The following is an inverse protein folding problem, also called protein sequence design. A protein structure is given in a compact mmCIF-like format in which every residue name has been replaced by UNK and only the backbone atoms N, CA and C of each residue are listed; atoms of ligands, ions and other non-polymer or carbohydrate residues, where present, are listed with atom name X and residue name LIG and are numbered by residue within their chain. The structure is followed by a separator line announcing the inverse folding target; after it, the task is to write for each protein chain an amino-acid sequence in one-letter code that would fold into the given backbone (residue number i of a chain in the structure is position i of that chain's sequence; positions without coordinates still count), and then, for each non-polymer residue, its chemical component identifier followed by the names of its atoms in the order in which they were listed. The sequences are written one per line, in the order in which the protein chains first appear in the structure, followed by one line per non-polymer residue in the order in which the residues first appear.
data_IF_262950955130
#
_entry.id   IF_262950955130
#
_cell.length_a   1.000
_cell.length_b   1.000
_cell.length_c   1.000
_cell.angle_alpha   90.00
_cell.angle_beta   90.00
_cell.angle_gamma   90.00
#
_symmetry.space_group_name_H-M   'P 1'
#
loop_
_entity.id
_entity.type
_entity.pdbx_description
1 polymer ?
#
# COMPACT_ATOMS: atom_id res chain seq x y z
N UNK A 1 -16.45 -1.89 23.65
CA UNK A 1 -16.44 -0.27 23.29
C UNK A 1 -18.11 -0.50 23.47
N UNK A 2 -18.63 0.56 23.90
CA UNK A 2 -20.07 0.94 23.51
C UNK A 2 -20.44 1.49 22.63
N UNK A 3 -21.47 0.86 22.00
CA UNK A 3 -22.12 1.67 20.70
C UNK A 3 -23.02 2.33 21.20
N UNK A 4 -22.96 3.85 20.68
CA UNK A 4 -24.02 4.88 20.92
C UNK A 4 -24.42 5.46 19.43
N UNK A 5 -25.60 5.88 20.05
CA UNK A 5 -25.89 6.91 18.64
C UNK A 5 -26.39 8.20 18.60
N UNK A 6 -26.75 9.02 18.01
CA UNK A 6 -26.75 10.07 17.91
C UNK A 6 -27.38 11.02 18.70
N UNK A 7 -28.51 10.64 19.46
CA UNK A 7 -29.31 11.05 20.26
C UNK A 7 -28.49 10.98 21.97
N UNK A 8 -27.71 10.30 21.99
CA UNK A 8 -26.14 9.83 23.16
C UNK A 8 -25.24 10.81 23.02
N UNK A 9 -24.64 11.51 21.94
CA UNK A 9 -23.29 11.70 20.99
C UNK A 9 -23.06 12.88 22.16
N UNK A 10 -23.72 14.12 22.37
CA UNK A 10 -23.61 14.92 23.61
C UNK A 10 -23.21 14.23 24.38
N UNK A 11 -24.28 13.67 25.73
CA UNK A 11 -23.76 13.39 27.02
C UNK A 11 -22.55 11.64 26.86
N UNK A 12 -22.09 10.97 26.10
CA UNK A 12 -21.28 9.83 25.86
C UNK A 12 -19.82 11.04 25.48
N UNK A 13 -19.81 11.74 24.25
CA UNK A 13 -18.65 11.99 24.03
C UNK A 13 -18.72 13.64 24.32
N UNK A 14 -19.57 14.25 24.06
CA UNK A 14 -18.96 16.36 24.42
C UNK A 14 -18.66 15.77 25.78
N UNK A 15 -19.61 15.70 26.62
CA UNK A 15 -19.64 15.36 28.04
C UNK A 15 -18.70 14.34 28.54
N UNK A 16 -17.87 13.48 27.73
CA UNK A 16 -17.47 12.12 27.60
C UNK A 16 -16.58 12.72 28.70
N UNK A 17 -15.68 13.90 28.55
CA UNK A 17 -14.20 14.09 29.28
C UNK A 17 -13.34 13.46 27.57
N UNK A 18 -12.44 12.43 28.30
CA UNK A 18 -11.56 11.79 26.87
C UNK A 18 -12.16 10.58 26.02
N UNK A 19 -12.44 10.73 24.73
CA UNK A 19 -12.96 10.21 24.09
C UNK A 19 -13.11 9.78 22.76
N UNK A 20 -12.54 8.79 22.50
CA UNK A 20 -12.18 7.65 20.98
C UNK A 20 -13.43 7.29 20.36
N UNK A 21 -13.91 8.18 19.44
CA UNK A 21 -15.18 7.62 18.66
C UNK A 21 -14.75 6.87 17.62
N UNK A 22 -15.28 5.85 17.26
CA UNK A 22 -15.17 4.93 16.23
C UNK A 22 -16.39 4.68 15.39
N UNK A 23 -16.91 5.45 14.07
CA UNK A 23 -17.45 5.91 12.94
C UNK A 23 -17.19 4.21 11.80
N UNK A 24 -18.00 3.38 12.21
CA UNK A 24 -17.79 1.97 11.76
C UNK A 24 -19.34 1.69 10.82
N UNK A 25 -18.61 0.71 9.82
CA UNK A 25 -19.76 0.27 8.91
C UNK A 25 -19.98 -1.11 9.20
N UNK A 26 -20.79 -2.37 8.82
CA UNK A 26 -20.96 -3.88 9.25
C UNK A 26 -20.31 -4.22 7.65
N UNK A 27 -20.15 -3.64 6.37
CA UNK A 27 -19.94 -3.96 5.64
C UNK A 27 -18.56 -3.27 4.97
N UNK A 28 -17.25 -3.21 5.83
CA UNK A 28 -16.36 -2.82 5.50
C UNK A 28 -14.90 -3.34 6.39
N UNK A 29 -14.31 -4.08 5.44
CA UNK A 29 -12.94 -4.61 5.71
C UNK A 29 -12.10 -3.89 6.44
N UNK A 30 -12.24 -2.64 5.95
CA UNK A 30 -10.98 -2.03 6.94
C UNK A 30 -11.75 -1.74 8.36
N UNK A 31 -12.77 -1.50 8.66
CA UNK A 31 -13.99 -1.83 10.05
C UNK A 31 -13.08 -2.91 11.11
N UNK A 32 -13.20 -4.04 9.67
CA UNK A 32 -13.10 -5.83 10.48
C UNK A 32 -11.66 -5.70 10.95
N UNK A 33 -10.26 -4.64 10.66
CA UNK A 33 -9.28 -5.02 10.90
C UNK A 33 -8.83 -4.02 11.87
N UNK A 34 -9.36 -2.95 11.76
CA UNK A 34 -9.22 -2.03 13.53
C UNK A 34 -9.75 -2.38 14.20
N UNK A 35 -10.77 -2.86 14.72
CA UNK A 35 -11.61 -3.31 15.82
C UNK A 35 -10.93 -4.13 16.88
N UNK A 36 -9.69 -5.17 16.36
CA UNK A 36 -9.28 -6.20 17.53
C UNK A 36 -8.68 -4.91 18.08
N UNK A 37 -7.88 -4.16 17.17
CA UNK A 37 -6.59 -3.37 18.22
C UNK A 37 -7.59 -1.97 18.90
N UNK A 38 -9.16 -1.61 18.67
CA UNK A 38 -9.29 -0.91 19.25
C UNK A 38 -10.15 -1.65 20.39
N UNK A 39 -10.31 -2.69 20.64
CA UNK A 39 -10.51 -3.76 21.88
C UNK A 39 -9.36 -3.80 23.12
N UNK A 40 -8.46 -4.43 21.78
CA UNK A 40 -6.89 -4.68 22.53
C UNK A 40 -6.39 -3.05 23.36
N UNK A 41 -6.89 -1.61 22.63
CA UNK A 41 -6.55 -0.06 23.30
C UNK A 41 -7.54 -0.17 24.25
N UNK A 42 -8.76 -0.21 24.89
CA UNK A 42 -9.75 -0.27 25.25
C UNK A 42 -9.18 -1.10 26.61
N UNK A 43 -8.94 -2.49 26.92
CA UNK A 43 -8.52 -2.94 27.51
C UNK A 43 -7.47 -2.09 28.53
N UNK A 44 -6.31 -1.79 27.44
CA UNK A 44 -5.00 -0.68 28.68
C UNK A 44 -5.14 0.72 28.44
N UNK A 45 -6.66 1.12 28.11
CA UNK A 45 -6.40 2.57 28.30
C UNK A 45 -8.64 2.97 28.58
N UNK A 46 -8.39 2.06 28.98
CA UNK A 46 -10.64 2.38 29.16
C UNK A 46 -10.40 2.93 30.52
N UNK A 47 -9.82 3.16 31.26
CA UNK A 47 -10.15 3.88 32.80
C UNK A 47 -9.22 5.51 32.39
N UNK A 48 -8.67 5.65 31.24
CA UNK A 48 -8.42 7.00 31.25
C UNK A 48 -8.96 7.82 29.94
N UNK A 49 -10.08 6.81 29.08
CA UNK A 49 -10.19 7.45 27.70
C UNK A 49 -11.49 6.00 27.44
N UNK A 50 -12.67 6.91 27.08
CA UNK A 50 -13.75 6.06 26.86
C UNK A 50 -13.80 5.86 25.40
N UNK A 51 -13.76 4.39 24.76
CA UNK A 51 -13.97 4.10 23.39
C UNK A 51 -15.79 4.24 23.15
N UNK A 52 -16.28 4.64 22.00
CA UNK A 52 -17.17 4.10 21.43
C UNK A 52 -17.47 4.10 20.17
N UNK A 53 -18.29 3.35 19.85
CA UNK A 53 -18.89 3.12 18.51
C UNK A 53 -20.02 3.77 18.10
N UNK A 54 -20.15 4.22 16.63
CA UNK A 54 -21.09 4.65 16.44
C UNK A 54 -21.19 4.06 15.02
N UNK A 55 -22.34 3.42 14.42
CA UNK A 55 -23.10 2.75 12.99
C UNK A 55 -23.06 4.32 12.10
N UNK A 56 -22.36 4.07 11.39
CA UNK A 56 -22.43 5.49 10.38
C UNK A 56 -23.73 6.16 10.05
N UNK A 57 -24.36 4.54 8.85
CA UNK A 57 -24.95 4.08 7.86
C UNK A 57 -26.67 5.00 8.95
N UNK A 58 -26.77 4.40 10.22
CA UNK A 58 -27.95 4.43 10.98
C UNK A 58 -28.14 6.02 11.57
N UNK A 59 -26.84 6.22 11.58
CA UNK A 59 -26.43 7.92 12.22
C UNK A 59 -25.57 9.23 10.88
N UNK A 60 -26.80 9.63 9.79
CA UNK A 60 -26.39 9.94 8.74
C UNK A 60 -26.22 11.52 9.01
N UNK A 61 -27.28 11.97 9.56
CA UNK A 61 -26.96 13.38 9.82
C UNK A 61 -26.14 13.47 11.25
N UNK A 62 -25.74 13.39 11.73
CA UNK A 62 -24.23 13.08 12.64
C UNK A 62 -23.10 13.31 11.94
N UNK A 63 -23.26 12.16 11.20
CA UNK A 63 -22.14 11.94 10.17
C UNK A 63 -21.78 13.22 9.28
N UNK A 64 -23.03 13.69 8.84
CA UNK A 64 -22.66 14.55 7.59
C UNK A 64 -22.73 16.02 8.62
N UNK A 65 -23.43 16.22 8.97
CA UNK A 65 -22.86 17.55 10.11
C UNK A 65 -21.25 17.51 11.15
N UNK A 66 -20.90 16.14 11.20
CA UNK A 66 -19.32 16.01 11.81
C UNK A 66 -18.44 15.78 10.37
N UNK A 67 -19.07 15.46 9.09
CA UNK A 67 -18.22 15.63 8.19
C UNK A 67 -17.63 14.52 8.09
N UNK A 68 -18.04 13.28 8.66
CA UNK A 68 -17.56 11.68 8.53
C UNK A 68 -18.15 11.18 7.26
N UNK A 69 -16.82 10.88 6.31
CA UNK A 69 -17.21 10.65 4.78
C UNK A 69 -17.03 8.90 4.76
N UNK A 70 -16.36 8.75 5.64
CA UNK A 70 -16.21 6.96 5.14
C UNK A 70 -15.73 6.23 6.98
N UNK A 71 -16.01 4.98 6.21
CA UNK A 71 -15.50 4.24 7.35
C UNK A 71 -14.29 3.61 7.17
N UNK A 72 -13.69 3.03 8.23
CA UNK A 72 -13.52 3.46 9.82
C UNK A 72 -13.44 5.15 9.53
N UNK A 73 -13.32 5.96 10.71
CA UNK A 73 -13.49 7.22 10.43
C UNK A 73 -12.77 7.38 12.71
N UNK A 74 -12.08 7.60 12.96
CA UNK A 74 -11.49 7.89 14.65
C UNK A 74 -11.62 9.31 14.53
N UNK A 75 -12.59 9.78 15.40
CA UNK A 75 -12.41 10.97 16.26
C UNK A 75 -11.48 11.03 17.57
N UNK A 76 -11.30 12.08 18.08
CA UNK A 76 -10.87 12.03 19.37
C UNK A 76 -11.42 13.32 19.99
N UNK A 77 -11.57 13.28 21.02
CA UNK A 77 -12.30 14.21 21.98
C UNK A 77 -11.43 14.05 23.46
N UNK A 78 -11.22 15.69 23.66
CA UNK A 78 -10.98 16.23 25.27
C UNK A 78 -11.97 16.98 25.31
N UNK A 79 -12.55 17.01 26.89
CA UNK A 79 -13.31 17.85 27.19
C UNK A 79 -14.06 18.79 26.41
N UNK A 80 -14.81 17.93 25.25
CA UNK A 80 -16.21 18.32 24.59
C UNK A 80 -14.87 18.96 23.40
N UNK A 81 -13.90 19.26 23.17
CA UNK A 81 -13.60 19.51 21.36
C UNK A 81 -12.74 18.40 20.84
N UNK A 82 -13.39 18.10 19.69
CA UNK A 82 -12.32 17.63 18.76
C UNK A 82 -11.02 18.11 18.91
N UNK A 83 -9.77 16.74 18.92
CA UNK A 83 -8.93 17.05 19.31
C UNK A 83 -8.19 16.27 17.82
N UNK A 84 -6.74 16.65 17.91
CA UNK A 84 -5.92 15.70 17.08
C UNK A 84 -6.49 15.84 15.28
N UNK A 85 -5.76 15.38 14.68
CA UNK A 85 -5.86 14.42 13.28
C UNK A 85 -6.34 13.18 13.45
N UNK A 86 -7.74 13.79 12.32
CA UNK A 86 -8.99 12.27 12.06
C UNK A 86 -8.04 10.86 11.02
N UNK A 87 -8.14 9.62 11.75
CA UNK A 87 -7.62 8.85 11.09
C UNK A 87 -8.96 7.90 10.35
N UNK A 88 -8.62 7.35 8.82
CA UNK A 88 -9.45 6.63 8.08
C UNK A 88 -9.01 5.86 7.58
N UNK A 89 -9.58 4.49 7.26
CA UNK A 89 -9.28 3.76 6.20
C UNK A 89 -8.37 2.40 6.80
N UNK A 90 -7.20 2.36 6.21
CA UNK A 90 -6.67 1.16 7.05
C UNK A 90 -6.00 1.50 7.98
N UNK A 91 -6.45 1.54 9.17
CA UNK A 91 -5.91 2.62 10.49
C UNK A 91 -4.93 1.58 11.43
N UNK A 92 -3.41 2.01 11.53
CA UNK A 92 -2.21 1.43 12.43
C UNK A 92 -2.70 1.26 13.95
N UNK A 93 -2.21 0.74 14.68
CA UNK A 93 -2.12 0.78 16.17
C UNK A 93 -1.71 1.85 16.43
N UNK A 94 0.01 1.93 15.94
CA UNK A 94 0.70 3.09 16.68
C UNK A 94 0.11 4.24 16.07
N UNK A 95 -0.73 4.70 15.15
CA UNK A 95 -0.98 5.68 14.85
C UNK A 95 -2.53 6.17 16.21
N UNK A 96 -3.04 5.19 16.27
CA UNK A 96 -4.09 5.21 17.57
C UNK A 96 -3.54 5.73 18.59
N UNK A 97 -2.29 4.55 18.87
CA UNK A 97 -1.18 5.23 19.55
C UNK A 97 -0.44 6.74 20.34
N UNK A 98 -0.47 6.69 18.50
CA UNK A 98 -0.15 8.39 18.94
C UNK A 98 -1.06 9.57 19.30
N UNK A 99 -1.84 9.37 18.53
CA UNK A 99 -2.94 10.50 18.65
C UNK A 99 -3.21 10.31 20.28
N UNK A 100 -3.32 8.81 21.05
CA UNK A 100 -3.46 8.84 22.68
C UNK A 100 -2.48 9.74 23.37
N UNK A 101 -1.23 10.01 23.05
CA UNK A 101 -0.14 10.32 23.25
C UNK A 101 -0.48 12.53 23.25
N UNK A 102 -1.35 12.47 22.28
CA UNK A 102 -1.47 13.69 22.47
C UNK A 102 -2.73 14.42 22.97
N UNK A 103 -3.53 13.63 23.60
CA UNK A 103 -4.34 13.78 24.73
C UNK A 103 -4.03 13.25 26.18
N UNK A 104 -3.21 12.68 26.12
CA UNK A 104 -3.29 11.70 27.43
C UNK A 104 -2.10 12.13 28.22
N UNK A 105 -0.85 12.57 27.21
CA UNK A 105 0.26 12.93 27.43
C UNK A 105 1.54 12.06 27.39
N UNK A 106 2.77 11.58 26.92
CA UNK A 106 3.57 10.90 26.33
C UNK A 106 4.00 9.80 26.97
N UNK A 107 4.17 10.60 28.46
CA UNK A 107 5.16 9.43 29.48
C UNK A 107 4.14 8.47 29.82
N UNK A 108 3.07 9.07 30.32
CA UNK A 108 1.43 7.88 30.52
C UNK A 108 0.64 6.70 29.93
N UNK A 109 0.97 7.35 28.45
CA UNK A 109 1.13 6.63 27.47
C UNK A 109 2.07 5.25 27.35
N UNK A 110 3.16 5.79 27.79
CA UNK A 110 4.50 5.03 27.50
C UNK A 110 4.44 3.75 28.67
N UNK A 111 4.33 4.50 30.25
CA UNK A 111 3.63 3.51 30.81
C UNK A 111 3.41 2.55 30.93
N UNK A 112 1.39 2.99 30.46
CA UNK A 112 0.14 1.99 30.16
C UNK A 112 0.60 1.02 29.62
N UNK A 113 1.69 1.37 27.81
CA UNK A 113 1.77 0.48 26.68
C UNK A 113 3.31 -0.54 27.59
N UNK A 114 3.91 0.03 28.23
CA UNK A 114 4.93 -1.28 29.27
C UNK A 114 3.98 -2.17 29.99
N UNK A 115 3.22 -1.82 30.62
CA UNK A 115 2.43 -2.93 31.29
C UNK A 115 1.60 -4.06 30.60
N UNK A 116 1.83 -3.97 28.56
CA UNK A 116 1.46 -5.21 27.88
C UNK A 116 2.18 -6.14 27.65
N UNK A 117 1.74 -7.35 27.51
CA UNK A 117 2.87 -8.45 27.63
C UNK A 117 2.68 -9.17 26.41
N UNK A 118 4.10 -9.25 25.44
CA UNK A 118 3.95 -9.97 24.21
C UNK A 118 3.60 -11.49 24.84
N UNK A 119 2.80 -11.61 23.60
CA UNK A 119 2.65 -13.10 23.38
C UNK A 119 3.22 -13.73 21.99
N UNK A 120 3.24 -15.03 21.60
CA UNK A 120 3.59 -16.15 20.75
C UNK A 120 2.14 -16.65 19.91
N UNK A 121 2.09 -16.21 18.53
CA UNK A 121 1.01 -16.97 17.69
C UNK A 121 2.22 -18.21 17.04
N UNK A 122 1.72 -19.57 17.27
CA UNK A 122 2.21 -20.38 16.39
C UNK A 122 1.17 -20.61 15.46
N UNK A 123 1.99 -21.18 14.39
CA UNK A 123 1.27 -21.24 12.61
C UNK A 123 2.01 -21.97 11.85
N UNK A 124 1.67 -22.91 10.77
CA UNK A 124 2.42 -23.65 9.83
C UNK A 124 3.14 -22.17 8.72
N UNK A 125 2.49 -21.48 8.49
CA UNK A 125 2.85 -20.24 7.41
C UNK A 125 2.50 -19.30 7.97
N UNK A 126 3.42 -18.54 7.52
CA UNK A 126 3.56 -16.95 7.95
C UNK A 126 3.55 -16.24 6.55
N UNK A 127 2.59 -15.31 6.15
CA UNK A 127 2.79 -14.77 4.50
C UNK A 127 2.81 -13.09 4.80
N UNK A 128 4.33 -12.52 4.54
CA UNK A 128 4.04 -11.05 4.78
C UNK A 128 4.27 -10.90 3.60
N UNK A 129 2.72 -9.95 3.20
CA UNK A 129 2.54 -9.53 1.83
C UNK A 129 1.06 -10.15 1.64
N UNK A 130 0.11 -8.96 0.95
CA UNK A 130 -1.37 -9.30 0.90
C UNK A 130 -1.85 -8.72 -0.14
N UNK A 131 -0.84 -8.61 -1.62
CA UNK A 131 -1.16 -8.32 -2.52
C UNK A 131 -1.22 -9.72 -3.50
N UNK A 132 -1.65 -9.88 -4.54
CA UNK A 132 -2.00 -10.98 -5.22
C UNK A 132 -0.98 -12.31 -5.17
N UNK A 133 -0.23 -12.20 -5.01
CA UNK A 133 1.34 -13.37 -4.89
C UNK A 133 0.70 -13.75 -3.43
N UNK A 134 0.98 -13.42 -2.56
CA UNK A 134 0.90 -13.29 -0.84
C UNK A 134 -1.12 -14.34 -0.78
N UNK A 135 -1.93 -13.12 -1.56
CA UNK A 135 -3.43 -13.49 -1.25
C UNK A 135 -3.79 -15.23 -1.78
N UNK A 136 -3.02 -15.38 -2.64
CA UNK A 136 -3.52 -16.49 -3.49
C UNK A 136 -2.43 -17.37 -2.88
N UNK A 137 -0.96 -17.54 -2.42
CA UNK A 137 -0.80 -18.27 -1.33
C UNK A 137 -1.50 -18.72 -0.38
N UNK A 138 -2.09 -17.57 0.45
CA UNK A 138 -2.87 -18.13 1.40
C UNK A 138 -3.90 -18.54 0.86
N UNK A 139 -4.77 -18.50 -0.19
CA UNK A 139 -5.71 -19.30 -0.78
C UNK A 139 -5.17 -20.86 -0.65
N UNK A 140 -4.19 -21.10 -1.20
CA UNK A 140 -4.40 -22.57 -1.33
C UNK A 140 -3.57 -23.25 -0.32
N UNK A 141 -3.11 -22.37 0.42
CA UNK A 141 -2.76 -23.10 1.69
C UNK A 141 -3.90 -23.20 2.53
N UNK A 142 -4.97 -22.39 2.70
CA UNK A 142 -5.78 -22.81 3.52
C UNK A 142 -6.35 -24.35 2.62
N UNK A 143 -7.06 -24.18 1.65
CA UNK A 143 -7.61 -24.85 0.75
C UNK A 143 -7.00 -26.54 1.12
N UNK A 144 -5.57 -26.41 1.50
CA UNK A 144 -5.05 -27.15 2.05
C UNK A 144 -4.55 -27.82 3.62
N UNK A 145 -5.88 -26.90 4.21
CA UNK A 145 -5.72 -26.76 5.80
C UNK A 145 -4.87 -26.62 6.26
N UNK A 146 -3.75 -25.78 6.13
CA UNK A 146 -2.64 -25.72 6.19
C UNK A 146 -2.83 -24.37 7.56
N UNK A 147 -2.50 -24.28 9.06
CA UNK A 147 -2.54 -22.91 9.45
C UNK A 147 -2.01 -22.17 9.53
N UNK A 148 -2.51 -20.91 8.62
CA UNK A 148 -1.95 -19.99 7.56
C UNK A 148 -2.53 -18.13 8.48
N UNK A 149 -1.48 -17.92 8.80
CA UNK A 149 -2.02 -16.11 8.51
C UNK A 149 -0.80 -15.19 7.77
N UNK A 150 -2.08 -14.43 7.30
CA UNK A 150 -1.60 -13.29 6.27
C UNK A 150 -1.49 -12.06 7.01
N UNK A 151 -0.02 -11.30 6.90
CA UNK A 151 0.71 -10.30 7.45
C UNK A 151 0.90 -9.30 6.38
N UNK A 152 0.19 -7.98 6.42
CA UNK A 152 0.51 -6.64 5.79
C UNK A 152 0.47 -4.99 6.98
N UNK A 153 1.39 -4.30 5.96
CA UNK A 153 1.03 -3.01 6.82
C UNK A 153 0.21 -2.20 6.33
N UNK A 154 -0.09 -2.64 4.89
CA UNK A 154 -1.52 -1.74 4.60
C UNK A 154 -2.80 -3.03 4.56
N UNK A 155 -4.64 -2.28 4.03
CA UNK A 155 -5.32 -3.27 3.43
C UNK A 155 -4.93 -4.00 2.68
N UNK A 156 -5.72 -5.59 2.42
CA UNK A 156 -5.68 -6.54 1.03
C UNK A 156 -5.18 -5.19 0.14
N UNK A 157 -4.55 -6.14 -1.14
CA UNK A 157 -4.52 -5.59 -2.32
C UNK A 157 -3.35 -5.12 -3.15
N UNK A 158 -2.08 -5.13 -1.96
CA UNK A 158 -0.96 -4.62 -2.64
C UNK A 158 -1.30 -3.29 -3.85
N UNK A 159 -0.03 -3.48 -4.92
CA UNK A 159 -0.14 -2.55 -5.85
C UNK A 159 -1.10 -2.07 -7.07
N UNK A 160 -1.78 -3.88 -7.17
CA UNK A 160 -2.99 -3.79 -7.54
C UNK A 160 -4.22 -2.54 -7.59
N UNK A 161 -4.59 -2.31 -6.24
CA UNK A 161 -5.43 -1.84 -5.29
C UNK A 161 -5.14 -0.39 -5.83
N UNK A 162 -4.14 0.39 -6.64
CA UNK A 162 -3.90 1.79 -6.92
C UNK A 162 -3.96 1.83 -8.13
N UNK A 163 -4.70 0.46 -9.35
CA UNK A 163 -4.89 0.52 -10.47
C UNK A 163 -6.24 0.87 -11.08
N UNK A 164 -6.53 1.88 -11.28
CA UNK A 164 -7.68 2.12 -11.91
C UNK A 164 -8.89 0.95 -12.81
N UNK A 165 -8.09 0.37 -13.75
CA UNK A 165 -8.50 -0.63 -14.51
C UNK A 165 -7.41 -1.92 -14.80
N UNK A 166 -7.81 -3.15 -14.93
CA UNK A 166 -7.07 -3.98 -15.34
C UNK A 166 -8.02 -4.67 -16.19
N UNK A 167 -7.23 -5.12 -17.29
CA UNK A 167 -8.18 -5.15 -18.82
C UNK A 167 -7.46 -6.93 -19.12
N UNK A 168 -6.00 -7.06 -18.15
CA UNK A 168 -5.04 -8.09 -19.05
C UNK A 168 -5.20 -9.12 -18.10
N UNK A 169 -5.96 -9.49 -16.78
CA UNK A 169 -6.46 -10.88 -16.32
C UNK A 169 -7.06 -11.58 -16.63
N UNK A 170 -6.60 -12.33 -16.95
CA UNK A 170 -7.81 -13.93 -17.55
C UNK A 170 -8.88 -14.02 -16.82
N UNK A 171 -9.95 -14.36 -17.21
CA UNK A 171 -11.16 -14.68 -16.99
C UNK A 171 -12.33 -13.62 -16.23
N UNK A 172 -12.05 -12.43 -16.58
CA UNK A 172 -13.02 -11.06 -16.60
C UNK A 172 -13.27 -11.08 -18.44
N UNK A 173 -14.12 -10.83 -18.79
CA UNK A 173 -14.73 -10.28 -20.19
C UNK A 173 -14.54 -8.32 -20.03
N UNK A 174 -14.22 -8.10 -19.18
CA UNK A 174 -14.32 -6.79 -19.04
C UNK A 174 -12.99 -6.03 -18.31
N UNK A 175 -12.30 -5.17 -18.44
CA UNK A 175 -11.32 -4.43 -17.71
C UNK A 175 -12.25 -4.82 -16.20
N UNK A 176 -11.52 -4.64 -15.53
CA UNK A 176 -11.74 -4.61 -13.89
C UNK A 176 -11.14 -3.89 -13.51
N UNK A 177 -11.74 -2.75 -12.11
CA UNK A 177 -11.31 -1.66 -11.43
C UNK A 177 -9.93 -2.37 -10.63
N UNK A 178 -8.75 -2.00 -10.22
CA UNK A 178 -7.67 -2.29 -10.20
C UNK A 178 -7.98 -3.09 -7.91
N UNK A 179 -8.40 -2.22 -7.36
CA UNK A 179 -9.36 -2.07 -5.81
C UNK A 179 -10.13 -3.44 -5.82
N UNK A 180 -10.71 -3.45 -7.00
CA UNK A 180 -12.45 -4.37 -6.96
C UNK A 180 -11.72 -6.04 -7.40
N UNK A 181 -10.55 -5.70 -8.32
CA UNK A 181 -9.73 -6.92 -8.52
C UNK A 181 -9.29 -7.80 -6.90
N UNK A 182 -8.33 -6.58 -6.71
CA UNK A 182 -7.83 -6.91 -4.79
C UNK A 182 -8.48 -7.22 -4.22
N UNK A 183 -9.65 -6.97 -3.72
CA UNK A 183 -10.67 -7.13 -2.97
C UNK A 183 -11.52 -8.18 -3.28
N UNK A 184 -11.82 -8.98 -4.35
CA UNK A 184 -12.02 -9.98 -4.87
C UNK A 184 -11.17 -11.19 -4.38
N UNK A 185 -9.95 -10.99 -4.96
CA UNK A 185 -9.09 -12.12 -4.45
C UNK A 185 -8.69 -12.20 -2.78
N UNK A 186 -8.91 -10.96 -1.93
CA UNK A 186 -8.82 -11.01 -0.39
C UNK A 186 -10.04 -11.84 0.26
N UNK A 187 -11.57 -11.35 -0.22
CA UNK A 187 -12.53 -12.04 -0.02
C UNK A 187 -12.70 -13.38 -0.51
N UNK A 188 -12.27 -14.05 -1.21
CA UNK A 188 -11.60 -15.47 -1.93
C UNK A 188 -11.08 -16.11 -0.75
N UNK A 189 -9.81 -15.41 -0.33
CA UNK A 189 -8.80 -15.52 0.44
C UNK A 189 -9.44 -16.10 1.99
N UNK A 190 -10.09 -14.88 2.44
CA UNK A 190 -10.86 -14.65 3.65
C UNK A 190 -11.88 -15.49 4.31
N UNK A 191 -12.81 -16.11 2.98
CA UNK A 191 -13.39 -16.89 2.80
C UNK A 191 -13.36 -17.86 3.02
N UNK A 192 -11.98 -18.30 2.55
CA UNK A 192 -11.24 -19.98 2.45
C UNK A 192 -11.28 -20.03 4.49
N UNK A 193 -10.99 -19.20 4.89
CA UNK A 193 -10.46 -19.55 6.82
C UNK A 193 -9.28 -19.01 6.46
N UNK A 194 -8.37 -18.51 5.87
CA UNK A 194 -6.87 -17.66 6.23
C UNK A 194 -7.31 -16.46 7.52
N UNK A 195 -6.26 -16.74 8.14
CA UNK A 195 -6.42 -15.58 9.39
C UNK A 195 -5.36 -14.28 8.60
N UNK A 196 -5.84 -13.09 8.92
CA UNK A 196 -5.49 -11.78 8.65
C UNK A 196 -4.86 -11.25 9.56
N UNK A 197 -3.89 -10.50 9.63
CA UNK A 197 -2.99 -9.20 10.17
C UNK A 197 -2.78 -8.01 9.55
N UNK A 198 -3.55 -6.88 9.65
CA UNK A 198 -3.50 -6.17 8.23
C UNK A 198 -3.52 -4.65 8.97
N UNK A 199 -2.99 -4.02 8.11
CA UNK A 199 -2.54 -2.52 8.86
C UNK A 199 -2.04 -2.42 10.34
N UNK A 200 -1.45 -3.26 9.84
CA UNK A 200 0.11 -3.75 11.33
C UNK A 200 1.01 -3.19 11.18
N UNK A 201 2.09 -3.03 11.93
CA UNK A 201 3.42 -2.44 11.96
C UNK A 201 4.10 -3.62 12.35
N UNK A 202 4.81 -4.10 11.40
CA UNK A 202 6.04 -5.17 11.41
C UNK A 202 6.98 -5.00 11.98
N UNK A 203 7.41 -4.57 12.91
CA UNK A 203 8.85 -3.85 13.82
C UNK A 203 9.72 -4.79 13.86
N UNK A 204 9.76 -6.46 13.97
CA UNK A 204 10.88 -6.82 13.81
C UNK A 204 10.66 -8.31 12.63
N UNK A 205 11.92 -8.99 12.06
CA UNK A 205 11.52 -10.40 11.31
C UNK A 205 12.49 -10.70 11.34
N UNK A 206 12.79 -12.30 12.23
CA UNK A 206 13.76 -13.24 12.11
C UNK A 206 13.37 -14.00 11.40
N UNK A 207 14.39 -14.22 9.70
CA UNK A 207 14.03 -15.35 9.25
C UNK A 207 14.55 -16.37 9.57
N UNK A 208 15.67 -17.07 10.16
CA UNK A 208 16.01 -18.24 10.83
C UNK A 208 15.19 -18.67 11.61
N UNK A 209 14.87 -17.89 12.83
CA UNK A 209 13.96 -18.61 13.84
C UNK A 209 12.33 -18.33 13.03
N UNK A 210 12.39 -17.77 11.80
CA UNK A 210 10.76 -18.09 11.69
C UNK A 210 10.03 -16.95 12.22
N UNK A 211 10.24 -16.05 12.93
CA UNK A 211 9.74 -15.06 13.82
C UNK A 211 9.21 -13.97 12.78
N UNK A 212 8.07 -12.99 13.58
CA UNK A 212 7.34 -12.19 12.36
C UNK A 212 6.89 -11.45 13.98
N UNK A 213 7.30 -10.12 13.97
CA UNK A 213 7.29 -9.52 15.32
C UNK A 213 6.21 -8.13 14.74
N UNK A 214 4.49 -8.30 15.56
CA UNK A 214 3.85 -7.19 14.88
C UNK A 214 3.56 -6.17 15.98
N UNK A 215 3.21 -5.01 15.78
CA UNK A 215 2.41 -4.13 17.24
C UNK A 215 3.36 -3.78 17.92
N UNK A 216 4.73 -4.24 18.21
CA UNK A 216 6.07 -4.98 19.64
C UNK A 216 4.60 -5.65 20.14
N UNK A 217 3.90 -6.21 19.88
CA UNK A 217 3.03 -7.05 20.97
C UNK A 217 3.09 -7.86 20.50
N UNK A 218 2.69 -8.98 19.20
CA UNK A 218 2.21 -10.49 18.73
C UNK A 218 3.59 -10.86 18.07
N UNK A 219 4.53 -11.92 18.27
CA UNK A 219 5.47 -12.60 17.40
C UNK A 219 4.91 -13.68 17.09
N UNK A 220 4.36 -13.54 15.52
CA UNK A 220 4.20 -14.90 14.54
C UNK A 220 5.24 -15.62 14.84
N UNK A 221 5.12 -17.05 14.84
CA UNK A 221 6.46 -18.19 15.05
C UNK A 221 5.81 -18.76 13.96
N UNK A 222 6.52 -19.45 12.73
CA UNK A 222 6.06 -20.09 12.15
C UNK A 222 7.01 -21.01 11.71
N UNK A 223 6.47 -22.45 10.73
CA UNK A 223 7.42 -23.43 10.20
C UNK A 223 7.87 -23.01 8.76
N UNK A 224 7.17 -22.40 8.33
CA UNK A 224 7.64 -21.56 6.78
C UNK A 224 7.19 -19.76 6.47
N UNK A 225 7.89 -19.51 5.79
CA UNK A 225 7.60 -17.81 5.79
C UNK A 225 7.87 -17.66 4.20
N UNK A 226 6.66 -16.92 3.91
CA UNK A 226 6.58 -16.67 2.32
C UNK A 226 7.02 -14.77 2.24
N UNK A 227 7.58 -14.61 1.58
CA UNK A 227 8.03 -13.32 1.68
C UNK A 227 7.05 -12.69 0.23
N UNK A 228 6.01 -11.88 0.14
CA UNK A 228 5.76 -11.35 -0.81
C UNK A 228 5.08 -9.69 -0.69
N UNK A 229 6.13 -9.27 -0.27
CA UNK A 229 6.15 -7.81 -0.03
C UNK A 229 6.10 -6.96 -1.19
N UNK A 230 6.36 -7.46 -2.51
CA UNK A 230 5.96 -6.69 -3.46
C UNK A 230 7.07 -5.58 -3.80
N UNK A 231 7.21 -4.57 -4.71
CA UNK A 231 7.66 -3.65 -5.01
C UNK A 231 6.92 -2.33 -4.69
N UNK A 232 7.76 -1.21 -4.76
CA UNK A 232 7.44 0.23 -4.49
C UNK A 232 8.35 1.04 -5.73
N UNK A 233 7.28 1.92 -6.01
CA UNK A 233 7.93 2.90 -7.38
C UNK A 233 9.07 3.34 -6.68
N UNK A 234 9.87 3.81 -7.74
CA UNK A 234 10.89 5.04 -7.22
C UNK A 234 10.18 5.85 -6.88
N UNK A 235 10.64 6.90 -6.12
CA UNK A 235 10.26 8.72 -6.07
C UNK A 235 11.11 9.31 -6.72
N UNK A 236 11.17 10.43 -7.42
CA UNK A 236 12.32 11.27 -7.51
C UNK A 236 13.01 12.37 -6.45
N UNK A 237 11.97 11.73 -5.05
CA UNK A 237 12.93 12.51 -4.21
C UNK A 237 13.04 13.88 -4.04
N UNK A 238 12.14 15.05 -5.07
CA UNK A 238 12.35 16.60 -5.23
C UNK A 238 10.89 17.18 -4.42
N UNK A 239 11.12 18.15 -3.72
CA UNK A 239 10.22 19.01 -3.62
C UNK A 239 8.97 19.31 -4.47
N UNK A 240 7.79 18.78 -3.73
CA UNK A 240 6.78 18.92 -4.40
C UNK A 240 5.89 17.32 -5.04
N UNK A 241 6.81 16.53 -5.27
CA UNK A 241 6.21 15.38 -5.30
C UNK A 241 5.45 14.59 -4.49
N UNK A 242 5.38 14.67 -3.27
CA UNK A 242 4.53 13.90 -2.01
C UNK A 242 3.66 15.00 -2.08
N UNK A 243 3.34 16.21 -2.41
CA UNK A 243 2.64 17.31 -1.98
C UNK A 243 1.33 17.06 -3.11
N UNK A 244 2.08 16.47 -4.07
CA UNK A 244 1.15 16.96 -5.64
C UNK A 244 1.09 15.35 -5.98
N UNK A 245 1.29 14.02 -4.89
CA UNK A 245 0.55 12.88 -5.48
C UNK A 245 -0.85 12.67 -5.68
N UNK A 246 -1.52 12.41 -6.74
CA UNK A 246 -2.47 12.24 -6.71
C UNK A 246 -3.51 13.44 -7.23
N UNK A 247 -2.53 14.84 -7.15
CA UNK A 247 -3.51 15.42 -7.29
C UNK A 247 -2.55 16.44 -9.27
N UNK A 248 -1.89 15.44 -9.57
CA UNK A 248 -1.78 15.79 -10.80
C UNK A 248 -0.17 15.20 -11.53
N UNK A 249 0.31 14.16 -10.18
CA UNK A 249 1.43 13.44 -10.23
C UNK A 249 0.97 12.04 -10.34
N UNK A 250 0.98 10.87 -10.91
CA UNK A 250 0.50 9.57 -11.36
C UNK A 250 2.34 8.77 -11.64
N UNK A 251 1.60 7.69 -11.23
CA UNK A 251 2.56 6.76 -11.10
C UNK A 251 1.93 5.22 -11.98
N UNK A 252 0.74 5.77 -12.69
CA UNK A 252 0.32 4.52 -13.46
C UNK A 252 -0.69 4.97 -14.39
N UNK A 253 -0.08 4.82 -15.78
CA UNK A 253 -0.60 5.48 -17.54
C UNK A 253 -2.00 4.46 -17.21
N UNK A 254 -2.10 3.74 -17.17
CA UNK A 254 -3.17 2.72 -17.80
C UNK A 254 -3.76 3.00 -17.02
N UNK A 255 -3.75 3.86 -15.79
CA UNK A 255 -4.89 3.94 -14.92
C UNK A 255 -5.62 5.31 -14.51
N UNK A 256 -4.50 6.55 -15.28
CA UNK A 256 -4.84 8.03 -14.70
C UNK A 256 -5.27 8.74 -16.49
N UNK A 257 -3.89 8.07 -17.70
CA UNK A 257 -4.04 8.88 -18.77
C UNK A 257 -5.40 9.03 -19.23
N UNK A 258 -6.41 7.95 -19.15
CA UNK A 258 -7.85 8.69 -19.46
C UNK A 258 -8.56 10.47 -19.26
N UNK A 259 -8.13 10.51 -17.81
CA UNK A 259 -8.42 12.20 -17.34
C UNK A 259 -7.35 13.32 -17.91
N UNK A 260 -6.29 12.87 -18.81
CA UNK A 260 -5.59 13.70 -19.89
C UNK A 260 -5.96 14.05 -21.32
N UNK A 261 -7.15 13.64 -21.25
CA UNK A 261 -7.90 14.00 -22.70
C UNK A 261 -7.43 15.50 -23.22
N UNK A 262 -6.77 15.42 -24.20
CA UNK A 262 -6.16 16.65 -24.88
C UNK A 262 -5.43 17.68 -24.14
N UNK A 263 -4.74 16.56 -23.04
CA UNK A 263 -4.12 17.55 -22.10
C UNK A 263 -2.21 17.59 -22.51
N UNK A 264 -1.55 18.29 -22.13
CA UNK A 264 -0.14 17.73 -22.48
C UNK A 264 0.15 17.09 -20.72
N UNK A 265 0.82 16.30 -20.94
CA UNK A 265 1.74 15.53 -19.95
C UNK A 265 3.35 15.51 -19.57
N UNK A 266 3.96 15.35 -18.69
CA UNK A 266 5.21 14.97 -18.47
C UNK A 266 5.44 13.59 -18.37
N UNK A 267 6.29 12.99 -18.69
CA UNK A 267 6.78 11.27 -18.44
C UNK A 267 7.95 11.57 -17.83
N UNK A 268 8.09 11.28 -16.83
CA UNK A 268 9.49 10.79 -16.57
C UNK A 268 10.69 9.56 -16.49
N UNK A 269 11.45 9.31 -16.93
CA UNK A 269 11.79 8.17 -17.28
C UNK A 269 12.22 7.92 -19.11
N UNK A 270 13.06 6.84 -18.86
CA UNK A 270 13.32 6.44 -20.16
C UNK A 270 14.04 4.99 -20.71
N UNK A 271 13.49 4.29 -19.49
CA UNK A 271 13.67 2.68 -20.00
C UNK A 271 12.10 2.38 -20.15
N UNK A 272 11.99 1.10 -21.15
CA UNK A 272 11.17 0.27 -21.37
C UNK A 272 9.65 1.00 -20.78
N UNK A 273 9.44 0.49 -19.33
CA UNK A 273 8.05 1.17 -18.82
C UNK A 273 7.88 2.85 -19.17
N UNK A 274 8.75 3.89 -19.15
CA UNK A 274 8.35 4.89 -19.25
C UNK A 274 8.12 5.18 -21.03
N UNK A 275 8.77 4.53 -21.83
CA UNK A 275 8.55 5.08 -23.30
C UNK A 275 7.16 3.92 -23.73
N UNK A 276 6.97 2.86 -23.16
CA UNK A 276 6.16 2.25 -23.77
C UNK A 276 4.46 2.57 -22.76
N UNK A 277 4.66 2.83 -21.53
CA UNK A 277 3.48 3.83 -20.97
C UNK A 277 3.30 5.32 -21.59
N UNK A 278 4.37 5.92 -22.00
CA UNK A 278 4.02 7.28 -22.82
C UNK A 278 3.82 7.01 -24.47
N UNK A 279 3.65 5.24 -24.82
CA UNK A 279 2.92 5.38 -26.21
C UNK A 279 1.63 5.14 -25.88
N UNK A 280 1.65 4.83 -24.71
CA UNK A 280 0.09 3.86 -24.51
C UNK A 280 -1.22 5.34 -24.21
N UNK A 281 -0.15 6.49 -23.37
CA UNK A 281 -0.93 7.87 -22.71
C UNK A 281 -0.77 8.56 -24.28
N UNK A 282 -0.22 8.54 -25.09
CA UNK A 282 -0.65 9.44 -26.54
C UNK A 282 -1.75 9.05 -26.83
N UNK A 283 -2.40 8.04 -26.48
CA UNK A 283 -3.73 7.75 -26.72
C UNK A 283 -4.98 8.80 -26.58
N UNK A 284 -4.36 9.52 -25.99
CA UNK A 284 -5.61 10.30 -24.64
C UNK A 284 -4.69 11.80 -25.11
N UNK A 285 -3.25 11.73 -24.62
CA UNK A 285 -2.83 13.46 -24.45
C UNK A 285 -2.60 14.07 -25.97
N UNK A 286 -2.75 14.84 -25.99
CA UNK A 286 -2.34 15.94 -27.23
C UNK A 286 -0.80 15.99 -27.23
N UNK A 287 -0.10 16.07 -25.93
CA UNK A 287 1.07 16.07 -26.01
C UNK A 287 2.26 15.74 -24.91
N UNK A 288 2.89 14.98 -25.14
CA UNK A 288 3.82 14.06 -24.21
C UNK A 288 5.62 14.84 -24.17
N UNK A 289 5.84 14.90 -22.86
CA UNK A 289 7.24 15.77 -22.65
C UNK A 289 8.35 14.61 -22.12
N UNK A 290 9.04 13.78 -22.62
CA UNK A 290 9.79 12.54 -22.06
C UNK A 290 10.69 13.31 -21.18
N UNK A 291 11.11 13.70 -20.18
CA UNK A 291 12.22 13.98 -19.27
C UNK A 291 13.05 12.87 -18.94
N UNK A 292 14.48 12.55 -19.34
CA UNK A 292 15.25 11.77 -18.91
C UNK A 292 16.47 11.92 -19.07
N UNK A 293 17.47 11.82 -17.31
CA UNK A 293 18.59 12.09 -17.41
C UNK A 293 19.93 11.68 -17.99
N UNK A 294 19.21 10.54 -19.15
CA UNK A 294 20.70 10.13 -20.10
C UNK A 294 20.74 10.78 -21.14
N UNK A 295 21.72 11.32 -22.17
CA UNK A 295 21.50 11.32 -23.43
C UNK A 295 21.17 10.54 -24.18
N UNK A 296 20.77 9.28 -23.86
CA UNK A 296 19.81 8.41 -24.62
C UNK A 296 18.71 7.52 -24.04
N UNK A 297 17.70 6.87 -24.44
CA UNK A 297 16.95 6.07 -24.01
C UNK A 297 17.61 4.94 -23.64
N UNK A 298 16.89 4.21 -22.55
CA UNK A 298 17.49 2.65 -22.45
C UNK A 298 16.59 1.22 -22.31
N UNK A 299 15.06 2.06 -23.39
CA UNK A 299 14.29 1.20 -23.65
C UNK A 299 14.51 0.48 -24.67
N UNK A 300 14.27 -0.50 -25.06
CA UNK A 300 14.76 -1.44 -26.31
C UNK A 300 14.52 -0.92 -27.69
N UNK A 301 14.94 -1.15 -28.77
CA UNK A 301 15.30 -0.27 -30.31
C UNK A 301 13.59 -0.18 -30.75
N UNK A 302 13.12 -1.52 -30.43
CA UNK A 302 11.27 -1.15 -31.10
C UNK A 302 10.31 -0.37 -30.35
N UNK A 303 10.29 -0.26 -29.34
CA UNK A 303 10.02 0.75 -28.35
C UNK A 303 10.30 2.06 -28.64
N UNK A 304 11.64 2.64 -28.51
CA UNK A 304 12.42 3.55 -28.88
C UNK A 304 12.63 4.14 -30.44
N UNK A 305 11.55 3.76 -31.69
CA UNK A 305 11.73 3.72 -33.08
C UNK A 305 10.15 3.93 -32.97
N UNK A 306 9.35 3.49 -31.90
CA UNK A 306 7.54 4.09 -32.04
C UNK A 306 7.99 5.33 -31.31
N UNK A 307 8.74 5.39 -30.34
CA UNK A 307 8.24 6.80 -29.62
C UNK A 307 8.86 7.97 -30.60
N UNK A 308 9.97 7.49 -31.28
CA UNK A 308 10.40 8.61 -31.84
C UNK A 308 9.64 8.93 -33.40
N UNK A 309 9.13 8.06 -33.73
CA UNK A 309 8.02 8.16 -34.87
C UNK A 309 6.74 8.76 -34.79
N UNK A 310 6.56 8.70 -33.45
CA UNK A 310 5.04 9.17 -32.73
C UNK A 310 4.84 11.07 -32.28
N UNK A 311 4.30 11.83 -33.20
CA UNK A 311 4.96 13.52 -33.28
C UNK A 311 4.21 13.80 -31.93
N UNK A 312 3.42 13.16 -31.03
CA UNK A 312 2.64 13.75 -29.65
C UNK A 312 3.90 13.96 -28.69
N UNK A 313 4.87 13.09 -29.30
CA UNK A 313 5.83 12.65 -28.12
C UNK A 313 7.66 13.66 -28.33
N UNK A 314 7.41 14.15 -27.27
CA UNK A 314 9.33 14.91 -27.44
C UNK A 314 10.01 14.43 -26.38
N UNK A 315 11.03 14.95 -26.41
CA UNK A 315 12.41 14.26 -25.41
C UNK A 315 13.08 15.41 -25.40
N UNK A 316 12.92 15.33 -23.62
CA UNK A 316 14.17 16.76 -23.00
C UNK A 316 14.84 15.53 -22.34
N UNK A 317 16.47 15.20 -23.33
CA UNK A 317 17.10 14.56 -22.60
C UNK A 317 18.55 14.69 -21.68
N UNK A 318 19.06 14.43 -21.06
CA UNK A 318 20.39 15.03 -19.81
C UNK A 318 19.55 15.85 -19.58
N UNK A 319 18.25 15.80 -18.82
CA UNK A 319 17.59 16.59 -17.90
C UNK A 319 16.83 15.94 -16.70
N UNK A 320 17.00 16.37 -15.73
CA UNK A 320 16.30 15.86 -14.14
C UNK A 320 15.48 17.06 -13.89
N UNK A 321 14.15 16.51 -13.59
CA UNK A 321 13.60 17.68 -12.62
C UNK A 321 13.98 17.23 -11.03
N UNK A 322 13.87 18.83 -10.74
CA UNK A 322 14.15 19.63 -9.45
C UNK A 322 13.64 19.70 -8.93
N UNK A 323 12.35 20.70 -8.54
CA UNK A 323 10.70 20.77 -7.99
C UNK A 323 9.73 20.54 -9.03
N UNK A 324 8.90 20.45 -8.17
CA UNK A 324 7.14 20.63 -8.84
C UNK A 324 6.53 21.47 -7.66
N UNK A 325 5.71 22.79 -8.66
CA UNK A 325 4.72 23.77 -8.21
C UNK A 325 3.33 23.50 -9.16
N UNK A 326 2.39 23.98 -8.41
CA UNK A 326 1.16 23.93 -9.33
C UNK A 326 1.32 25.62 -8.99
N UNK A 327 0.35 25.76 -10.53
CA UNK A 327 0.15 27.01 -10.80
C UNK A 327 -1.33 27.15 -11.20
N UNK A 328 -2.41 27.37 -11.03
CA UNK A 328 -3.56 26.95 -10.54
C UNK A 328 -4.11 25.27 -11.00
N UNK A 329 -4.46 25.01 -12.08
CA UNK A 329 -4.75 23.54 -12.60
C UNK A 329 -3.50 23.02 -13.35
N UNK A 330 -2.33 23.92 -13.69
CA UNK A 330 -0.86 23.28 -14.50
C UNK A 330 0.15 22.70 -13.43
N UNK A 331 0.40 22.10 -13.77
CA UNK A 331 1.97 21.22 -13.00
C UNK A 331 3.01 22.56 -13.62
N UNK A 332 3.80 22.85 -12.61
CA UNK A 332 5.13 23.85 -13.11
C UNK A 332 6.40 23.05 -12.61
N UNK A 333 7.11 22.47 -13.52
CA UNK A 333 8.34 21.41 -13.31
C UNK A 333 9.65 22.22 -13.65
N UNK A 334 10.33 22.04 -12.91
CA UNK A 334 11.61 22.62 -13.08
C UNK A 334 12.97 21.59 -13.18
N UNK A 335 13.35 22.18 -14.32
CA UNK A 335 14.16 20.83 -14.85
C UNK A 335 15.69 21.58 -15.60
N UNK A 336 16.30 20.69 -14.78
CA UNK A 336 17.72 20.77 -14.56
C UNK A 336 18.77 20.60 -15.91
N UNK A 337 19.43 20.94 -16.57
CA UNK A 337 20.61 20.23 -17.35
C UNK A 337 21.65 19.48 -17.14
N UNK A 338 21.34 18.37 -17.18
CA UNK A 338 22.70 17.99 -16.36
C UNK A 338 24.09 18.14 -16.64
N UNK A 339 24.16 18.54 -17.91
CA UNK A 339 25.31 19.31 -18.65
C UNK A 339 25.95 20.75 -18.39
N UNK A 340 24.70 21.42 -18.58
CA UNK A 340 24.95 22.74 -18.53
C UNK A 340 24.75 23.51 -17.00
N UNK A 341 24.09 22.15 -15.96
CA UNK A 341 23.50 23.15 -14.77
C UNK A 341 22.93 24.38 -14.71
N UNK A 342 22.34 24.57 -16.11
CA UNK A 342 21.12 25.65 -16.47
C UNK A 342 19.72 24.63 -16.00
N UNK A 343 18.73 25.48 -15.52
CA UNK A 343 17.70 25.53 -14.70
C UNK A 343 16.63 25.95 -15.78
N UNK A 344 15.60 25.29 -16.57
CA UNK A 344 14.38 25.98 -16.97
C UNK A 344 13.20 25.19 -16.18
N UNK A 345 12.28 25.79 -16.58
CA UNK A 345 10.44 25.45 -16.48
C UNK A 345 9.98 25.00 -17.37
N UNK A 346 9.21 23.95 -17.30
CA UNK A 346 7.65 23.04 -17.79
C UNK A 346 6.75 23.11 -17.58
N UNK A 347 5.70 23.49 -18.44
CA UNK A 347 4.24 23.18 -18.08
C UNK A 347 3.50 22.26 -18.32
N UNK A 348 2.50 21.39 -17.77
CA UNK A 348 1.94 20.16 -18.38
C UNK A 348 0.76 20.13 -17.41
N UNK A 349 -0.06 19.85 -17.71
CA UNK A 349 -1.42 19.30 -17.05
C UNK A 349 -1.12 18.09 -15.94
N UNK A 350 0.23 17.41 -16.36
CA UNK A 350 -0.05 16.69 -15.13
C UNK A 350 1.72 15.47 -15.50
N UNK A 351 1.82 14.73 -14.68
CA UNK A 351 3.09 14.22 -14.62
C UNK A 351 2.81 12.98 -14.11
N UNK A 352 3.69 11.71 -15.40
CA UNK A 352 3.74 10.45 -15.09
C UNK A 352 5.11 10.10 -14.72
N UNK A 353 5.38 9.19 -13.32
CA UNK A 353 7.03 8.89 -12.98
C UNK A 353 7.11 7.40 -13.47
N UNK A 354 7.51 7.18 -14.60
CA UNK A 354 8.24 6.03 -14.42
C UNK A 354 9.80 5.59 -14.11
N UNK A 355 10.31 5.56 -13.31
CA UNK A 355 12.26 5.68 -12.91
C UNK A 355 12.52 4.23 -12.39
N UNK A 356 11.33 3.06 -12.56
CA UNK A 356 11.62 1.78 -11.85
C UNK A 356 11.02 1.59 -10.95
N UNK A 357 10.81 0.06 -10.51
CA UNK A 357 10.65 -0.63 -8.69
C UNK A 357 11.22 -0.50 -7.99
N UNK A 358 11.13 -0.25 -6.96
CA UNK A 358 12.05 -1.01 -5.63
C UNK A 358 11.46 -1.82 -5.23
N UNK A 359 12.20 -3.05 -5.23
CA UNK A 359 11.93 -4.42 -4.11
C UNK A 359 11.69 -3.91 -2.60
N UNK A 360 10.41 -4.27 -2.01
CA UNK A 360 10.33 -3.82 -0.63
C UNK A 360 11.03 -4.94 0.58
N UNK A 361 12.16 -5.04 0.81
CA UNK A 361 13.13 -5.54 1.81
C UNK A 361 13.47 -5.14 2.92
N UNK A 362 13.11 -3.48 3.25
CA UNK A 362 14.04 -2.67 4.17
C UNK A 362 14.06 -3.33 5.71
N UNK A 363 12.86 -4.28 5.56
CA UNK A 363 12.64 -4.75 6.94
C UNK A 363 13.75 -5.96 6.97
N UNK A 364 14.46 -6.65 6.22
CA UNK A 364 14.90 -7.97 6.39
C UNK A 364 16.67 -7.98 6.10
N UNK A 365 17.55 -6.95 6.63
CA UNK A 365 18.46 -6.56 6.91
C UNK A 365 19.41 -7.11 5.78
N UNK A 366 19.49 -7.31 4.88
CA UNK A 366 19.81 -7.89 3.83
C UNK A 366 20.49 -9.59 3.50
N UNK A 367 19.75 -10.47 4.06
CA UNK A 367 19.58 -11.31 4.68
C UNK A 367 19.46 -12.31 2.94
N UNK A 368 19.25 -11.65 1.98
CA UNK A 368 18.76 -12.66 0.79
C UNK A 368 19.95 -12.67 -0.05
N UNK A 369 20.15 -13.27 -0.97
CA UNK A 369 20.93 -13.36 -2.20
C UNK A 369 19.72 -12.47 -3.16
N UNK A 370 20.30 -11.81 -4.01
CA UNK A 370 19.71 -10.44 -4.87
C UNK A 370 20.80 -10.91 -6.29
N UNK A 371 19.84 -10.81 -7.50
CA UNK A 371 20.22 -10.45 -8.52
C UNK A 371 20.43 -9.31 -8.44
N UNK A 372 21.08 -8.28 -9.98
CA UNK A 372 22.16 -7.24 -10.28
C UNK A 372 20.71 -5.95 -10.07
N UNK A 373 19.47 -6.14 -10.09
CA UNK A 373 18.53 -5.10 -9.87
C UNK A 373 18.27 -5.27 -8.76
N UNK A 374 18.95 -6.39 -7.46
CA UNK A 374 18.00 -6.23 -6.00
C UNK A 374 16.82 -6.80 -5.86
N UNK A 375 16.35 -7.62 -6.81
CA UNK A 375 15.38 -8.26 -6.79
C UNK A 375 15.65 -9.55 -6.10
N UNK A 376 14.71 -10.41 -4.89
CA UNK A 376 15.37 -11.73 -4.59
C UNK A 376 15.70 -12.96 -5.54
N UNK A 377 16.46 -13.77 -5.15
CA UNK A 377 16.94 -14.75 -6.49
C UNK A 377 16.04 -16.13 -5.55
N UNK A 378 15.17 -16.79 -6.51
CA UNK A 378 14.57 -17.80 -6.33
C UNK A 378 14.54 -18.86 -6.74
N UNK A 379 14.30 -19.91 -6.28
CA UNK A 379 14.00 -21.66 -7.15
C UNK A 379 12.72 -21.58 -7.52
N UNK A 380 12.81 -22.48 -8.73
CA UNK A 380 11.69 -23.26 -9.35
C UNK A 380 10.24 -23.24 -8.60
N UNK A 381 10.70 -23.84 -7.55
CA UNK A 381 9.39 -23.88 -6.45
C UNK A 381 9.31 -22.91 -5.15
N UNK A 382 10.16 -21.60 -5.97
CA UNK A 382 10.11 -20.40 -5.01
C UNK A 382 10.92 -19.96 -3.90
N UNK A 383 11.71 -21.30 -3.54
CA UNK A 383 12.63 -21.34 -1.74
C UNK A 383 13.83 -20.11 -2.29
N UNK A 384 14.32 -19.05 -0.93
CA UNK A 384 15.15 -19.04 -0.99
C UNK A 384 16.42 -19.87 -0.91
N UNK A 385 17.39 -18.63 -0.27
CA UNK A 385 18.86 -18.68 0.23
C UNK A 385 18.16 -19.36 1.70
N UNK A 386 17.40 -18.99 2.11
CA UNK A 386 17.01 -18.95 3.74
C UNK A 386 16.34 -20.33 3.59
N UNK A 387 16.53 -21.53 5.01
CA UNK A 387 15.61 -22.68 4.74
C UNK A 387 14.60 -22.29 5.10
N UNK A 388 13.56 -23.02 4.45
CA UNK A 388 11.88 -22.91 4.94
C UNK A 388 11.29 -21.20 4.47
N UNK A 389 11.84 -20.50 4.32
CA UNK A 389 11.55 -19.46 3.54
C UNK A 389 11.67 -19.21 1.94
N UNK A 390 10.28 -18.76 1.86
CA UNK A 390 10.11 -18.30 -0.14
C UNK A 390 9.58 -17.12 0.05
N UNK A 391 9.85 -17.17 -1.64
CA UNK A 391 9.48 -15.67 -1.57
C UNK A 391 8.41 -15.40 -2.98
N UNK A 392 7.57 -14.85 -3.19
CA UNK A 392 6.76 -14.41 -4.27
C UNK A 392 6.41 -13.08 -4.76
N UNK A 393 5.57 -13.16 -6.35
CA UNK A 393 5.70 -11.71 -6.51
C UNK A 393 6.74 -10.41 -7.02
N UNK A 394 6.42 -9.60 -7.22
CA UNK A 394 7.42 -8.98 -7.54
C UNK A 394 8.62 -8.04 -7.11
N UNK A 395 8.72 -8.72 -6.04
CA UNK A 395 9.53 -8.70 -4.81
C UNK A 395 11.10 -9.93 -5.34
N UNK A 396 10.42 -10.59 -6.26
CA UNK A 396 11.48 -11.67 -6.75
C UNK A 396 12.18 -11.32 -8.01
N UNK A 397 13.02 -11.88 -8.32
CA UNK A 397 14.11 -11.83 -9.35
C UNK A 397 12.94 -12.70 -10.66
N UNK A 398 12.66 -12.02 -11.63
CA UNK A 398 11.75 -12.36 -12.96
C UNK A 398 11.92 -11.45 -14.23
N UNK A 399 11.61 -12.04 -15.39
CA UNK A 399 11.95 -11.54 -16.73
C UNK A 399 10.63 -10.58 -16.32
N UNK A 400 9.10 -10.62 -16.02
CA UNK A 400 7.72 -10.37 -16.46
C UNK A 400 7.29 -9.92 -15.20
N UNK A 401 6.88 -8.31 -14.89
CA UNK A 401 5.74 -8.48 -13.12
C UNK A 401 4.64 -7.78 -13.54
N UNK A 402 3.88 -8.73 -13.52
CA UNK A 402 1.95 -8.80 -13.70
C UNK A 402 1.42 -9.74 -12.68
N UNK A 403 0.20 -9.01 -12.32
CA UNK A 403 -0.78 -10.04 -11.80
C UNK A 403 -0.81 -11.60 -12.25
N UNK A 404 -0.58 -11.87 -12.89
CA UNK A 404 -0.57 -13.21 -13.61
C UNK A 404 0.65 -14.11 -12.97
N UNK A 405 1.71 -13.36 -13.19
CA UNK A 405 3.15 -13.95 -12.62
C UNK A 405 2.83 -14.08 -11.34
N UNK A 406 2.50 -12.99 -10.43
CA UNK A 406 2.58 -13.11 -9.03
C UNK A 406 1.41 -14.24 -8.32
N UNK A 407 0.20 -14.19 -9.05
CA UNK A 407 -0.30 -15.35 -8.60
C UNK A 407 -0.01 -16.55 -8.75
N UNK A 408 0.83 -16.84 -9.79
CA UNK A 408 1.65 -18.00 -10.31
C UNK A 408 2.71 -18.73 -9.15
N UNK A 409 3.82 -17.23 -8.55
CA UNK A 409 4.58 -18.04 -8.07
C UNK A 409 3.69 -17.84 -6.53
N UNK A 410 2.95 -17.53 -6.37
CA UNK A 410 1.85 -17.98 -4.87
C UNK A 410 1.42 -19.25 -5.10
N UNK A 411 1.13 -19.51 -6.15
CA UNK A 411 0.50 -20.93 -6.33
C UNK A 411 1.29 -21.81 -6.04
N UNK A 412 2.33 -21.39 -7.08
CA UNK A 412 3.65 -22.69 -6.92
C UNK A 412 4.22 -22.78 -5.32
N UNK A 413 4.79 -22.06 -4.44
CA UNK A 413 4.79 -21.38 -3.16
C UNK A 413 4.15 -22.28 -2.22
N UNK A 414 2.65 -21.91 -2.42
CA UNK A 414 2.17 -22.89 -1.43
C UNK A 414 2.08 -24.11 -1.77
N UNK A 415 1.90 -24.73 -3.00
CA UNK A 415 1.98 -26.30 -3.35
C UNK A 415 3.27 -26.52 -3.05
N UNK A 416 4.34 -26.34 -2.86
CA UNK A 416 5.72 -26.53 -2.83
C UNK A 416 5.79 -26.86 -1.24
N UNK A 417 5.33 -26.05 -0.18
CA UNK A 417 5.17 -25.90 1.11
C UNK A 417 4.12 -27.01 1.57
N UNK A 418 3.22 -27.15 0.78
CA UNK A 418 1.99 -28.26 1.37
C UNK A 418 2.96 -30.27 1.35
N UNK A 419 3.59 -29.90 0.58
CA UNK A 419 3.86 -31.20 0.13
C UNK A 419 5.15 -31.43 1.07
N UNK A 420 5.76 -30.08 1.56
CA UNK A 420 7.03 -30.28 2.94
C UNK A 420 6.73 -30.35 4.21
N UNK A 421 5.44 -29.79 4.70
CA UNK A 421 4.52 -29.89 5.77
C UNK A 421 3.56 -31.20 6.14
N UNK A 422 3.04 -30.94 4.77
CA UNK A 422 1.66 -32.58 4.78
C UNK A 422 2.60 -33.90 4.47
#
# INVERSE_FOLDING_TARGET
MKEITASEFEQEVLNGGNVLVDFYSTECAPCEAIAPKLEGLEKLFGRELKFVKIFRQGNRELSDKLIVKSSPTLLFYQDGEEVCGRLAGGVKRSEIVRELKHILGKEKVTQIMATQQPFVTDVDVAILGAGPGGLTAGLYLCQAKINTVLIDIALPGGYVSTTHMVSNYPGFIDPQPGYLLGHNMSEQTKQCGTTYKVAVDVTKVDLHKKEITIDNQETIRAKRIIVATGTSPNKMGIPGEVEYRGKGISYCATCDAKYFGDKEVIVVGGGNSAIEEADFISKFASKITIVHQFDQLQANKTAQEKAFANPKISFLLSHEPRAIKKDGDKMVVEVEDLKTKETKTITADGIFVFIGLKPNLEIFDNQFELDEWGYIKTDEDKRTNIDGVFAVGDVTSKKYRQITTAIADGTIAAISITREIG
#
